data_IF_371563359257
#
_entry.id   IF_371563359257
#
_cell.length_a   1.000
_cell.length_b   1.000
_cell.length_c   1.000
_cell.angle_alpha   90.00
_cell.angle_beta   90.00
_cell.angle_gamma   90.00
#
_symmetry.space_group_name_H-M   'P 1'
#
loop_
_entity.id
_entity.type
_entity.pdbx_description
1 polymer ?
#
# COMPACT_ATOMS: atom_id res chain seq x y z
N UNK A 1 -16.80 -12.76 -1.81
CA UNK A 1 -15.80 -12.50 -0.80
C UNK A 1 -15.25 -10.84 -0.96
N UNK A 2 -14.79 -10.19 0.20
CA UNK A 2 -14.24 -8.80 0.19
C UNK A 2 -12.83 -8.45 -0.02
N UNK A 3 -13.15 -7.26 -0.66
CA UNK A 3 -11.72 -6.65 -1.74
C UNK A 3 -10.70 -6.61 0.03
N UNK A 4 -11.44 -5.99 0.84
CA UNK A 4 -10.83 -6.57 1.84
C UNK A 4 -9.71 -7.01 2.92
N UNK A 5 -10.56 -8.17 2.35
CA UNK A 5 -9.90 -9.51 3.67
C UNK A 5 -8.55 -10.09 3.28
N UNK A 6 -7.70 -9.67 2.29
CA UNK A 6 -6.41 -9.61 2.40
C UNK A 6 -5.32 -8.36 3.19
N UNK A 7 -6.16 -7.07 3.11
CA UNK A 7 -5.57 -6.17 4.23
C UNK A 7 -5.28 -7.10 5.72
N UNK A 8 -4.46 -7.19 6.04
CA UNK A 8 -3.76 -7.72 7.22
C UNK A 8 -3.79 -7.03 8.55
N UNK A 9 -4.53 -6.78 9.62
CA UNK A 9 -4.84 -6.20 10.82
C UNK A 9 -4.37 -4.90 10.76
N UNK A 10 -5.22 -4.28 9.86
CA UNK A 10 -5.15 -2.68 9.60
C UNK A 10 -7.16 -2.23 9.53
N UNK A 11 -8.14 -3.01 10.50
CA UNK A 11 -8.96 -2.94 10.60
C UNK A 11 -9.54 -1.42 10.49
N UNK A 12 -9.05 -0.59 11.58
CA UNK A 12 -9.29 0.56 11.17
C UNK A 12 -9.12 1.48 10.14
N UNK A 13 -8.32 1.38 9.51
CA UNK A 13 -8.13 2.00 8.31
C UNK A 13 -8.65 1.16 7.46
N UNK A 14 -9.38 0.32 7.09
CA UNK A 14 -9.93 -0.49 6.20
C UNK A 14 -11.80 0.23 6.42
N UNK A 15 -11.81 -0.11 7.76
CA UNK A 15 -12.92 0.66 8.10
C UNK A 15 -12.96 2.25 7.98
N UNK A 16 -12.02 3.19 8.24
CA UNK A 16 -12.21 4.24 7.70
C UNK A 16 -12.25 4.56 5.85
N UNK A 17 -11.48 3.44 5.26
CA UNK A 17 -11.44 3.83 3.69
C UNK A 17 -12.71 3.07 3.08
N UNK A 18 -13.37 2.21 3.47
CA UNK A 18 -14.93 1.68 3.19
C UNK A 18 -15.82 2.95 3.10
N UNK A 19 -15.83 3.99 4.44
CA UNK A 19 -16.35 5.23 4.76
C UNK A 19 -16.34 6.19 3.24
N UNK A 20 -14.75 5.69 2.82
CA UNK A 20 -14.31 6.99 1.90
C UNK A 20 -15.05 6.78 0.56
N UNK A 21 -14.91 5.30 0.64
CA UNK A 21 -15.10 4.63 -0.72
C UNK A 21 -16.98 5.80 -1.57
N UNK A 22 -17.81 5.69 -0.37
CA UNK A 22 -19.21 6.40 -0.55
C UNK A 22 -19.35 7.80 -0.30
N UNK A 23 -17.95 8.64 -0.27
CA UNK A 23 -17.98 9.79 -0.78
C UNK A 23 -16.09 9.95 -1.18
N UNK A 24 -16.37 9.82 -2.20
CA UNK A 24 -14.57 9.97 -2.59
C UNK A 24 -14.19 11.60 -2.91
N UNK A 25 -13.07 11.31 -2.54
CA UNK A 25 -12.04 12.86 -2.68
C UNK A 25 -11.39 12.56 -3.64
N UNK A 26 -10.65 13.63 -4.22
CA UNK A 26 -9.79 13.38 -5.65
C UNK A 26 -8.40 13.30 -4.96
N UNK A 27 -7.82 13.06 -3.72
CA UNK A 27 -6.37 12.24 -3.39
C UNK A 27 -6.65 11.95 -1.78
N UNK A 28 -5.83 10.78 -1.50
CA UNK A 28 -5.49 10.25 -0.36
C UNK A 28 -4.27 9.83 0.33
N UNK A 29 -3.83 9.76 1.12
CA UNK A 29 -2.28 9.85 1.29
C UNK A 29 -2.19 9.03 2.56
N UNK A 30 -1.88 7.51 2.10
CA UNK A 30 -1.62 6.70 3.03
C UNK A 30 0.04 6.48 4.12
N UNK A 31 -0.09 6.48 5.25
CA UNK A 31 0.98 6.73 6.00
C UNK A 31 1.63 5.61 6.65
N UNK A 32 2.71 5.13 6.99
CA UNK A 32 3.14 4.12 7.74
C UNK A 32 3.96 3.01 7.10
N UNK A 33 5.05 2.60 8.04
CA UNK A 33 5.90 1.71 7.69
C UNK A 33 5.77 0.67 6.97
N UNK A 34 7.32 0.01 6.12
CA UNK A 34 7.18 -0.90 4.80
C UNK A 34 6.80 -2.09 5.57
N UNK A 35 5.43 -2.69 4.36
CA UNK A 35 5.15 -3.98 5.15
C UNK A 35 3.78 -4.19 6.22
N UNK A 36 3.56 -2.70 6.22
CA UNK A 36 2.36 -2.70 7.34
C UNK A 36 0.80 -3.16 6.32
N UNK A 37 1.23 -3.28 5.20
CA UNK A 37 -0.33 -3.26 4.15
C UNK A 37 -0.87 -2.57 3.29
N UNK A 38 -0.22 -1.00 3.07
CA UNK A 38 -0.23 0.12 2.28
C UNK A 38 -0.90 -0.22 1.27
N UNK A 39 0.45 -1.15 0.02
CA UNK A 39 0.07 -1.49 -1.06
C UNK A 39 -1.28 -2.24 -1.37
N UNK A 40 -1.91 -3.17 -0.71
CA UNK A 40 -2.46 -4.10 -0.84
C UNK A 40 -3.86 -3.40 -0.14
N UNK A 41 -4.07 -2.21 0.65
CA UNK A 41 -4.94 -1.67 0.98
C UNK A 41 -5.29 -0.68 -0.01
N UNK A 42 -4.16 -0.17 -1.08
CA UNK A 42 -4.21 0.92 -1.85
C UNK A 42 -5.34 0.12 -3.43
N UNK A 43 -4.62 -0.92 -3.78
CA UNK A 43 -5.15 -2.15 -4.90
C UNK A 43 -6.98 -2.10 -4.24
N UNK A 44 -6.80 -2.73 -2.94
CA UNK A 44 -8.13 -2.87 -2.88
C UNK A 44 -9.16 -1.73 -2.58
N UNK A 45 -8.80 -0.74 -2.45
CA UNK A 45 -9.75 0.72 -2.18
C UNK A 45 -9.82 1.22 -3.41
N UNK A 46 -8.88 0.73 -4.47
CA UNK A 46 -8.78 1.01 -5.68
C UNK A 46 -10.13 0.21 -6.58
N UNK A 47 -9.81 -0.81 -6.34
CA UNK A 47 -10.89 -1.52 -6.50
C UNK A 47 -12.56 -1.65 -6.25
N UNK A 48 -12.64 -0.70 -4.83
CA UNK A 48 -13.95 -0.47 -4.28
C UNK A 48 -14.65 0.79 -5.19
N UNK A 49 -13.71 2.02 -5.53
CA UNK A 49 -13.92 3.07 -6.03
C UNK A 49 -14.71 2.58 -7.36
N UNK A 50 -13.69 1.83 -8.53
CA UNK A 50 -14.16 1.55 -9.79
C UNK A 50 -15.13 0.87 -9.99
N UNK A 51 -15.20 -0.10 -9.32
CA UNK A 51 -16.23 -0.97 -8.95
C UNK A 51 -17.43 -0.98 -8.19
N UNK A 52 -17.62 0.54 -7.54
CA UNK A 52 -18.46 0.90 -6.78
C UNK A 52 -18.90 0.00 -5.56
N UNK A 53 -18.20 -1.04 -5.54
CA UNK A 53 -18.49 -2.15 -4.35
C UNK A 53 -17.14 -2.70 -3.65
N UNK A 54 -17.53 -3.44 -2.45
CA UNK A 54 -16.48 -4.40 -1.83
C UNK A 54 -16.59 -5.69 -2.44
N UNK A 55 -17.05 -6.05 -3.49
CA UNK A 55 -16.73 -7.56 -4.31
C UNK A 55 -15.99 -7.97 -4.89
N UNK A 56 -14.64 -8.76 -4.29
CA UNK A 56 -13.68 -9.27 -4.93
C UNK A 56 -13.75 -10.58 -6.07
N UNK A 57 -14.76 -10.95 -6.60
CA UNK A 57 -15.42 -11.43 -7.71
C UNK A 57 -15.79 -10.75 -9.30
N UNK A 58 -15.51 -9.60 -8.92
CA UNK A 58 -15.56 -9.00 -10.27
C UNK A 58 -14.27 -9.18 -11.46
N UNK A 59 -14.22 -9.25 -12.69
CA UNK A 59 -13.44 -8.69 -13.29
C UNK A 59 -12.58 -7.56 -13.27
N UNK A 60 -12.76 -6.51 -13.08
CA UNK A 60 -12.47 -5.49 -12.79
C UNK A 60 -11.50 -5.45 -11.38
N UNK A 61 -12.19 -6.22 -10.32
CA UNK A 61 -11.83 -6.24 -8.76
C UNK A 61 -10.38 -7.19 -8.99
N UNK A 62 -10.66 -8.32 -9.53
CA UNK A 62 -9.64 -9.33 -9.76
C UNK A 62 -8.30 -8.69 -10.56
N UNK A 63 -8.49 -7.92 -11.79
CA UNK A 63 -7.02 -7.60 -12.53
C UNK A 63 -6.68 -6.25 -11.51
N UNK A 64 -7.26 -4.67 -10.79
CA UNK A 64 -7.14 -4.24 -10.16
C UNK A 64 -6.49 -4.58 -8.66
N UNK A 65 -6.90 -5.82 -8.09
CA UNK A 65 -6.13 -6.50 -7.19
C UNK A 65 -4.29 -7.22 -7.75
N UNK A 66 -4.60 -7.31 -8.78
CA UNK A 66 -3.27 -7.89 -9.55
C UNK A 66 -2.63 -6.96 -10.05
N UNK A 67 -2.49 -5.50 -10.32
CA UNK A 67 -2.02 -4.40 -10.75
C UNK A 67 -2.56 -4.46 -12.39
N UNK A 68 -3.16 -5.13 -13.09
CA UNK A 68 -3.47 -5.35 -14.54
C UNK A 68 -4.59 -4.09 -15.13
N UNK A 69 -4.96 -3.72 -14.04
CA UNK A 69 -6.53 -2.72 -14.84
C UNK A 69 -5.45 -1.58 -15.48
N UNK A 70 -6.37 -1.04 -16.79
CA UNK A 70 -5.79 -0.36 -17.50
C UNK A 70 -6.42 1.17 -17.07
N UNK A 71 -7.00 1.38 -15.86
CA UNK A 71 -7.52 2.61 -15.83
C UNK A 71 -6.95 2.93 -13.90
N UNK A 72 -6.09 1.49 -13.90
CA UNK A 72 -5.73 2.01 -12.17
C UNK A 72 -3.79 1.70 -12.71
N UNK A 73 -3.38 3.08 -12.80
CA UNK A 73 -1.77 3.14 -12.98
C UNK A 73 -1.42 3.22 -11.58
N UNK A 74 -0.09 1.87 -11.74
CA UNK A 74 1.18 2.30 -10.36
C UNK A 74 1.75 2.62 -10.58
N UNK A 75 2.55 4.00 -10.13
CA UNK A 75 3.94 4.60 -10.39
C UNK A 75 4.93 3.80 -8.99
N UNK A 76 6.12 3.53 -9.77
CA UNK A 76 7.04 3.26 -8.94
C UNK A 76 8.31 4.15 -9.11
N UNK A 77 9.04 4.90 -8.22
CA UNK A 77 10.18 4.89 -8.37
C UNK A 77 11.32 4.10 -8.93
N UNK A 78 12.25 4.42 -9.81
CA UNK A 78 13.24 4.82 -10.53
C UNK A 78 14.93 5.02 -9.78
N UNK A 79 15.32 3.68 -9.05
CA UNK A 79 16.47 4.39 -7.89
C UNK A 79 15.76 5.06 -6.97
N UNK A 80 16.96 5.96 -6.33
CA UNK A 80 16.88 6.38 -4.83
C UNK A 80 15.61 7.45 -4.69
N UNK A 81 14.76 8.48 -5.42
CA UNK A 81 13.83 8.84 -5.06
C UNK A 81 12.77 9.04 -6.18
N UNK A 82 11.47 9.59 -6.14
CA UNK A 82 10.97 9.62 -7.21
C UNK A 82 11.53 11.36 -8.17
N UNK A 83 11.63 11.45 -8.87
CA UNK A 83 12.59 12.82 -9.98
C UNK A 83 11.71 12.90 -10.83
N UNK A 84 12.19 13.69 -11.71
CA UNK A 84 11.50 14.66 -12.93
C UNK A 84 10.49 13.44 -13.44
N UNK A 85 11.15 12.70 -14.15
CA UNK A 85 10.08 11.35 -14.87
C UNK A 85 9.14 10.89 -14.45
N UNK A 86 9.19 10.62 -12.93
CA UNK A 86 8.10 9.66 -12.78
C UNK A 86 6.92 10.91 -12.47
N UNK A 87 7.31 12.30 -12.08
CA UNK A 87 6.82 13.06 -11.83
C UNK A 87 6.09 13.70 -13.44
N UNK A 88 6.76 13.53 -14.57
CA UNK A 88 5.97 13.44 -15.87
C UNK A 88 5.16 12.20 -16.09
N UNK A 89 5.77 11.02 -15.13
CA UNK A 89 4.55 10.08 -15.59
C UNK A 89 3.43 10.26 -14.68
N UNK A 90 2.84 10.15 -13.79
CA UNK A 90 2.22 10.67 -12.78
C UNK A 90 1.33 11.94 -13.54
N UNK A 91 1.59 12.96 -14.13
CA UNK A 91 1.21 13.91 -14.71
C UNK A 91 0.09 13.44 -16.00
N UNK A 92 1.07 12.87 -16.81
CA UNK A 92 0.41 11.96 -17.99
C UNK A 92 -0.48 11.11 -17.48
N UNK A 93 -0.38 10.02 -16.45
CA UNK A 93 -1.61 9.13 -16.17
C UNK A 93 -2.84 9.67 -15.90
N UNK A 94 -2.56 11.18 -15.09
CA UNK A 94 -3.53 12.06 -14.43
C UNK A 94 -4.55 12.87 -15.68
N UNK A 95 -4.21 12.72 -16.82
CA UNK A 95 -4.93 13.40 -17.48
C UNK A 95 -5.55 12.42 -18.77
N UNK A 96 -5.14 10.96 -18.48
CA UNK A 96 -5.86 10.01 -19.62
C UNK A 96 -7.24 9.95 -19.40
N UNK A 97 -8.30 9.72 -19.66
CA UNK A 97 -9.42 9.51 -19.59
C UNK A 97 -9.57 8.02 -19.11
N UNK A 98 -10.33 7.68 -18.40
CA UNK A 98 -10.84 6.11 -18.44
C UNK A 98 -11.32 5.26 -19.65
N UNK A 99 -10.92 4.00 -19.79
CA UNK A 99 -10.77 3.49 -20.87
C UNK A 99 -12.15 2.35 -20.58
N UNK A 100 -12.36 1.93 -19.95
CA UNK A 100 -13.01 0.82 -19.04
C UNK A 100 -13.91 1.05 -18.03
N UNK A 101 -13.73 1.99 -17.05
CA UNK A 101 -14.88 2.48 -16.25
C UNK A 101 -14.96 3.76 -16.14
N UNK A 102 -15.84 4.37 -15.13
CA UNK A 102 -15.37 5.35 -15.21
C UNK A 102 -14.54 6.87 -14.31
N UNK A 103 -14.06 6.22 -13.53
CA UNK A 103 -12.63 6.33 -12.87
C UNK A 103 -11.56 6.20 -13.08
N UNK A 104 -11.04 6.95 -12.79
CA UNK A 104 -8.82 6.96 -13.44
C UNK A 104 -8.37 6.99 -11.96
N UNK A 105 -7.64 5.59 -11.42
CA UNK A 105 -6.86 6.00 -10.30
C UNK A 105 -5.39 5.92 -10.45
N UNK A 106 -4.75 6.77 -9.54
CA UNK A 106 -3.15 6.94 -9.99
C UNK A 106 -2.69 6.34 -8.72
N UNK A 107 -1.80 5.14 -8.22
CA UNK A 107 -1.68 4.85 -7.35
C UNK A 107 -0.01 5.46 -7.21
N UNK A 108 0.59 5.91 -6.71
CA UNK A 108 2.02 6.50 -6.75
C UNK A 108 2.82 5.82 -5.13
N UNK A 109 3.77 5.21 -5.08
CA UNK A 109 4.44 4.59 -4.18
C UNK A 109 5.25 5.49 -3.87
N UNK A 110 5.90 5.21 -2.65
CA UNK A 110 7.29 5.88 -1.60
C UNK A 110 7.59 7.41 -1.85
N UNK A 111 6.13 8.10 -1.99
CA UNK A 111 6.04 9.80 -1.99
C UNK A 111 6.84 10.63 -0.82
N UNK A 112 7.24 9.96 -0.36
CA UNK A 112 8.10 10.34 0.94
C UNK A 112 9.81 10.35 0.73
N UNK A 113 9.92 9.67 -0.27
CA UNK A 113 11.34 9.98 -1.12
C UNK A 113 11.19 10.90 -2.77
N UNK A 114 9.97 11.80 -2.56
CA UNK A 114 9.77 12.29 -3.38
C UNK A 114 11.06 13.78 -3.31
N UNK A 115 11.60 14.38 -4.36
CA UNK A 115 12.37 15.35 -4.28
C UNK A 115 11.47 16.66 -4.86
N UNK A 116 11.60 17.78 -3.84
CA UNK A 116 10.95 19.19 -4.27
C UNK A 116 10.41 19.47 -5.53
N UNK A 117 11.16 19.51 -6.30
CA UNK A 117 11.21 19.59 -7.64
C UNK A 117 9.95 18.85 -8.71
N UNK A 118 9.52 17.50 -7.99
CA UNK A 118 8.60 16.83 -8.38
C UNK A 118 7.56 17.14 -7.61
N UNK A 119 7.14 17.13 -6.42
CA UNK A 119 6.46 17.41 -5.70
C UNK A 119 5.93 18.61 -6.00
N UNK A 120 6.63 19.80 -6.63
CA UNK A 120 5.83 21.07 -7.03
C UNK A 120 5.11 21.33 -8.02
N UNK A 121 5.74 19.91 -9.01
CA UNK A 121 4.63 20.23 -10.35
C UNK A 121 3.74 19.32 -10.47
N UNK A 122 3.45 18.54 -9.31
CA UNK A 122 2.38 17.69 -8.51
C UNK A 122 1.43 18.46 -7.94
N UNK A 123 1.85 19.58 -7.28
CA UNK A 123 0.91 20.31 -6.51
C UNK A 123 -0.03 21.50 -7.26
N UNK A 124 0.21 21.33 -8.95
CA UNK A 124 -0.88 22.09 -9.37
C UNK A 124 -1.85 21.29 -9.48
N UNK A 125 -1.61 19.62 -10.09
CA UNK A 125 -2.71 18.57 -10.04
C UNK A 125 -3.68 18.40 -8.90
N UNK A 126 -3.32 18.56 -8.05
CA UNK A 126 -3.78 18.36 -6.61
C UNK A 126 -4.89 19.71 -6.62
N UNK A 127 -4.32 20.58 -6.84
CA UNK A 127 -5.05 22.03 -6.37
C UNK A 127 -6.52 22.25 -7.70
N UNK A 128 -6.01 21.84 -9.15
CA UNK A 128 -7.03 21.36 -9.60
C UNK A 128 -7.05 20.61 -10.10
N UNK A 129 -8.07 19.26 -9.47
CA UNK A 129 -8.14 17.80 -9.96
C UNK A 129 -9.05 17.64 -11.16
N UNK A 130 -8.39 16.98 -11.96
CA UNK A 130 -9.35 16.85 -12.85
C UNK A 130 -10.44 15.62 -12.57
N UNK A 131 -11.35 15.77 -13.43
CA UNK A 131 -12.84 15.28 -13.06
C UNK A 131 -12.27 13.71 -13.44
N UNK A 132 -12.98 12.77 -12.42
CA UNK A 132 -12.82 11.34 -12.62
C UNK A 132 -11.49 11.10 -12.00
N UNK A 133 -10.71 11.59 -12.01
CA UNK A 133 -9.20 10.86 -11.11
C UNK A 133 -9.42 11.46 -9.56
N UNK A 134 -8.81 9.87 -9.24
CA UNK A 134 -8.35 9.78 -7.63
C UNK A 134 -6.61 9.64 -7.34
N UNK A 135 -6.01 10.32 -6.74
CA UNK A 135 -5.12 9.56 -6.05
C UNK A 135 -4.12 9.00 -4.89
N UNK A 136 -3.82 7.67 -5.00
CA UNK A 136 -3.40 7.07 -3.76
C UNK A 136 -1.82 7.14 -3.70
N UNK A 137 -1.33 8.12 -2.18
CA UNK A 137 0.13 8.30 -2.10
C UNK A 137 0.07 7.24 -1.20
N UNK A 138 1.47 6.60 -0.84
CA UNK A 138 1.84 5.82 0.22
C UNK A 138 3.35 6.34 0.31
N UNK A 139 3.06 6.76 1.63
CA UNK A 139 4.16 7.38 2.24
C UNK A 139 4.87 6.05 3.66
N UNK A 140 6.25 6.00 3.91
CA UNK A 140 6.20 5.32 5.06
C UNK A 140 6.17 6.43 6.42
N UNK A 141 6.22 7.83 6.00
CA UNK A 141 6.61 8.55 7.52
C UNK A 141 5.93 9.81 6.46
N UNK A 142 5.16 11.06 7.65
CA UNK A 142 5.29 12.11 7.11
C UNK A 142 6.53 12.80 7.02
N UNK A 143 7.13 13.37 5.88
CA UNK A 143 8.13 14.23 6.24
C UNK A 143 7.74 15.42 5.91
N UNK A 144 8.53 16.49 6.29
CA UNK A 144 8.48 17.85 5.79
C UNK A 144 8.30 18.35 4.63
N UNK A 145 8.76 17.42 3.33
CA UNK A 145 8.34 17.79 2.57
C UNK A 145 7.34 17.16 1.71
N UNK A 146 6.58 16.57 2.36
CA UNK A 146 5.14 16.27 2.07
C UNK A 146 4.16 17.00 2.79
N UNK A 147 4.46 17.81 3.69
CA UNK A 147 3.27 18.68 4.01
C UNK A 147 2.47 19.36 3.18
N UNK A 148 2.69 20.12 2.61
CA UNK A 148 2.01 20.34 1.16
C UNK A 148 1.16 19.77 0.34
N UNK A 149 1.26 18.75 0.26
CA UNK A 149 1.21 17.01 -0.36
C UNK A 149 -0.15 16.63 0.41
N UNK A 150 -0.08 16.72 1.71
CA UNK A 150 -0.80 15.68 2.62
C UNK A 150 -1.74 17.17 3.33
N UNK A 151 -2.08 18.43 2.99
CA UNK A 151 -2.55 19.16 3.69
C UNK A 151 -3.53 19.25 2.58
N UNK A 152 -3.52 18.46 0.97
CA UNK A 152 -4.77 18.25 -0.21
C UNK A 152 -5.34 17.37 0.21
N UNK A 153 -5.07 16.20 0.98
CA UNK A 153 -5.35 14.54 1.13
C UNK A 153 -5.90 14.45 2.72
N UNK A 154 -6.93 13.47 1.96
CA UNK A 154 -7.53 12.95 3.20
C UNK A 154 -6.11 11.62 3.27
N UNK A 155 -5.97 11.91 4.51
CA UNK A 155 -4.78 10.99 5.64
C UNK A 155 -4.81 10.09 5.78
N UNK A 156 -4.83 8.73 5.82
CA UNK A 156 -5.09 7.23 6.47
C UNK A 156 -4.01 6.84 7.50
N UNK A 157 -3.87 6.23 8.23
CA UNK A 157 -2.96 6.08 9.13
C UNK A 157 -2.98 4.25 9.32
N UNK A 158 -1.44 3.52 8.86
CA UNK A 158 -1.36 2.18 8.92
C UNK A 158 -0.32 2.28 9.42
N UNK A 159 -0.79 1.77 11.40
CA UNK A 159 0.23 1.27 12.11
C UNK A 159 1.22 0.05 12.08
N UNK A 160 2.21 -0.32 12.06
CA UNK A 160 3.30 -1.54 12.12
C UNK A 160 2.09 -2.35 12.41
N UNK A 161 2.04 -4.29 11.62
CA UNK A 161 1.26 -4.95 12.38
C UNK A 161 1.77 -5.55 13.71
N UNK A 162 0.86 -6.20 14.20
CA UNK A 162 0.83 -6.63 15.69
C UNK A 162 1.54 -8.38 15.32
N UNK A 163 2.68 -8.81 16.06
CA UNK A 163 3.25 -9.86 16.00
C UNK A 163 2.19 -10.75 15.94
N UNK A 164 1.19 -10.70 16.78
CA UNK A 164 -0.22 -12.00 16.64
C UNK A 164 -0.46 -12.05 15.21
N UNK A 165 -0.93 -11.14 14.83
CA UNK A 165 -1.22 -10.96 13.14
C UNK A 165 -0.26 -11.52 12.31
N UNK A 166 0.86 -10.94 12.49
CA UNK A 166 1.43 -11.69 11.33
C UNK A 166 2.03 -12.85 11.91
N UNK A 167 2.35 -14.05 13.01
CA UNK A 167 1.94 -15.09 13.53
C UNK A 167 1.10 -15.87 12.94
N UNK A 168 -0.24 -15.35 13.08
CA UNK A 168 -1.43 -16.15 12.38
C UNK A 168 -1.55 -16.15 11.38
N UNK A 169 -1.05 -15.02 10.21
CA UNK A 169 -1.11 -15.13 9.03
C UNK A 169 0.31 -16.34 8.98
N UNK A 170 1.27 -16.21 9.04
CA UNK A 170 2.36 -17.51 8.85
C UNK A 170 1.52 -18.42 9.16
N UNK A 171 0.97 -19.09 9.82
CA UNK A 171 0.85 -20.10 10.45
C UNK A 171 -0.05 -20.34 9.42
N UNK A 172 -1.26 -19.93 8.70
CA UNK A 172 -2.14 -20.17 7.82
C UNK A 172 -1.66 -20.23 6.59
N UNK A 173 -0.37 -19.48 6.49
CA UNK A 173 0.64 -20.17 4.90
C UNK A 173 1.36 -21.87 4.90
N UNK A 174 1.47 -22.08 6.39
CA UNK A 174 1.41 -23.40 6.72
C UNK A 174 2.78 -23.52 7.78
N UNK A 175 3.45 -22.33 8.16
CA UNK A 175 4.50 -22.06 8.57
C UNK A 175 4.40 -22.81 10.26
N UNK A 176 5.14 -23.87 10.80
CA UNK A 176 4.93 -24.39 12.45
C UNK A 176 5.31 -22.85 13.44
N UNK A 177 4.40 -23.15 15.10
CA UNK A 177 3.52 -22.33 15.24
C UNK A 177 4.73 -21.82 16.28
N UNK A 178 5.70 -22.32 16.56
CA UNK A 178 6.96 -22.18 17.09
C UNK A 178 8.17 -20.80 15.77
N UNK A 179 7.97 -21.52 14.80
CA UNK A 179 8.64 -20.72 13.92
C UNK A 179 8.33 -19.30 13.47
N UNK A 180 6.80 -19.07 13.40
CA UNK A 180 5.86 -18.22 13.24
C UNK A 180 5.78 -17.33 14.11
N UNK A 181 5.72 -17.54 15.53
CA UNK A 181 5.94 -16.81 16.43
C UNK A 181 7.38 -15.97 16.46
N UNK A 182 8.37 -16.93 16.43
CA UNK A 182 9.93 -16.48 16.68
C UNK A 182 10.09 -15.49 15.48
N UNK A 183 9.35 -15.45 14.17
CA UNK A 183 9.86 -15.23 12.91
C UNK A 183 8.98 -13.47 12.72
N UNK A 184 7.91 -13.50 13.24
CA UNK A 184 6.93 -12.76 13.69
C UNK A 184 7.67 -11.71 15.04
N UNK A 185 8.40 -11.62 15.84
CA UNK A 185 8.96 -10.77 16.36
C UNK A 185 10.23 -10.17 15.98
N UNK A 186 11.03 -10.85 15.00
CA UNK A 186 11.94 -10.37 14.31
C UNK A 186 11.75 -9.59 12.97
N UNK A 187 10.40 -9.74 12.78
CA UNK A 187 9.92 -9.05 11.08
C UNK A 187 9.30 -7.65 11.72
N UNK A 188 9.36 -6.74 12.63
CA UNK A 188 9.39 -5.17 13.17
C UNK A 188 7.90 -5.02 12.38
N UNK A 189 7.17 -5.69 12.61
CA UNK A 189 5.54 -5.22 11.81
C UNK A 189 5.62 -5.24 10.58
N UNK A 190 6.20 -5.77 9.75
CA UNK A 190 6.05 -5.90 8.08
C UNK A 190 5.86 -7.31 8.00
N UNK A 191 4.83 -7.89 7.01
CA UNK A 191 4.69 -8.99 7.05
C UNK A 191 5.71 -9.63 5.52
N UNK A 192 6.02 -8.86 4.93
CA UNK A 192 7.36 -9.19 3.91
C UNK A 192 8.06 -9.49 4.82
N UNK A 193 8.43 -8.80 5.45
CA UNK A 193 9.79 -8.96 6.24
C UNK A 193 9.77 -10.59 6.77
N UNK A 194 9.00 -10.33 7.09
CA UNK A 194 8.48 -11.94 8.26
C UNK A 194 8.83 -12.80 6.70
N UNK A 195 8.10 -12.91 5.83
CA UNK A 195 8.48 -13.87 4.43
C UNK A 195 10.05 -13.72 4.29
N UNK A 196 10.44 -12.78 3.76
CA UNK A 196 12.26 -12.45 3.45
C UNK A 196 13.16 -13.65 4.73
N UNK A 197 12.12 -13.67 6.11
CA UNK A 197 13.23 -14.10 7.48
C UNK A 197 12.68 -15.78 6.96
N UNK A 198 11.74 -15.78 6.55
CA UNK A 198 11.45 -17.36 6.48
C UNK A 198 12.85 -18.31 5.32
N UNK A 199 13.06 -17.72 4.26
CA UNK A 199 13.59 -17.94 3.78
C UNK A 199 15.15 -18.22 3.43
N UNK A 200 15.90 -17.17 4.95
CA UNK A 200 16.86 -17.18 5.28
C UNK A 200 17.53 -18.42 6.36
N UNK A 201 18.40 -19.11 5.54
CA UNK A 201 18.54 -20.40 6.25
C UNK A 201 19.46 -19.83 7.38
N UNK A 202 19.66 -19.24 7.85
CA UNK A 202 20.76 -18.27 8.71
C UNK A 202 19.41 -18.07 9.81
N UNK A 203 18.44 -18.05 9.54
CA UNK A 203 17.30 -18.00 10.87
C UNK A 203 16.77 -19.40 11.37
N UNK A 204 16.93 -20.13 10.44
CA UNK A 204 16.53 -21.18 10.71
C UNK A 204 17.00 -21.94 12.06
N UNK A 205 18.63 -21.65 11.84
CA UNK A 205 19.51 -22.59 12.67
C UNK A 205 20.11 -21.94 14.03
N UNK A 206 18.89 -21.94 15.00
CA UNK A 206 19.54 -21.68 16.55
C UNK A 206 19.14 -22.66 17.68
N UNK A 207 18.03 -23.27 16.93
CA UNK A 207 17.25 -24.95 18.01
C UNK A 207 18.46 -25.36 18.15
N UNK A 208 19.41 -25.94 17.45
CA UNK A 208 20.23 -27.39 17.72
C UNK A 208 21.87 -26.91 17.99
N UNK A 209 21.95 -25.73 19.08
CA UNK A 209 23.26 -25.19 19.60
C UNK A 209 22.97 -25.19 20.81
N UNK A 210 22.03 -25.37 21.55
CA UNK A 210 22.44 -25.25 23.07
C UNK A 210 22.21 -26.39 23.61
N UNK A 211 21.69 -27.72 23.61
CA UNK A 211 21.20 -28.95 23.78
C UNK A 211 22.88 -29.90 24.33
N UNK A 212 23.74 -29.55 23.76
CA UNK A 212 25.34 -30.54 24.19
C UNK A 212 26.48 -29.01 24.96
N UNK A 213 26.11 -28.81 25.87
CA UNK A 213 27.37 -28.46 26.34
C UNK A 213 27.16 -29.04 27.90
N UNK A 214 27.42 -30.03 28.80
CA UNK A 214 27.57 -30.55 29.72
C UNK A 214 29.09 -30.97 29.66
#
# INVERSE_FOLDING_TARGET
MSVWNRVLGQESAVATLRALAERPTHAYLFVGPEGAGKETAARSFAAHLVTGSDNSTSRAADLILRGAYADVAEILREGAAIDRDEAQAIVEQSVLTPTEGDLRVVIVHEVHLMRDTAAARLLKTFEEPYDRLVFILLAEQLVPALETIASRCVVVQFPALAEATISEQLRSEGVGAETAVRVARSAAGSIDRARILLDDPASVSYTHLRAHET
#
